data_IF_760900505029
#
_entry.id   IF_760900505029
#
_cell.length_a   1.000
_cell.length_b   1.000
_cell.length_c   1.000
_cell.angle_alpha   90.00
_cell.angle_beta   90.00
_cell.angle_gamma   90.00
#
_symmetry.space_group_name_H-M   'P 1'
#
loop_
_entity.id
_entity.type
_entity.pdbx_description
1 polymer ?
#
# COMPACT_ATOMS: atom_id res chain seq x y z
N UNK A 1 -10.87 -2.07 -0.53
CA UNK A 1 -10.63 -1.19 -0.88
C UNK A 1 -9.80 0.24 -0.08
N UNK A 2 -8.67 0.71 -0.72
CA UNK A 2 -7.45 1.10 0.00
C UNK A 2 -7.87 2.52 1.21
N UNK A 3 -7.77 2.82 2.19
CA UNK A 3 -7.58 4.03 2.70
C UNK A 3 -6.11 4.58 3.27
N UNK A 4 -6.02 6.05 2.83
CA UNK A 4 -4.97 6.79 2.89
C UNK A 4 -5.40 7.74 4.70
N UNK A 5 -4.70 7.38 5.39
CA UNK A 5 -5.18 8.24 6.74
C UNK A 5 -3.62 8.97 6.95
N UNK A 6 -3.73 10.10 6.78
CA UNK A 6 -2.90 11.17 7.04
C UNK A 6 -2.81 12.11 8.31
N UNK A 7 -1.60 11.97 9.00
CA UNK A 7 -1.42 12.29 10.33
C UNK A 7 -0.08 13.50 10.30
N UNK A 8 -0.36 14.61 10.88
CA UNK A 8 0.99 15.70 11.29
C UNK A 8 1.16 15.65 12.51
N UNK A 9 2.38 15.42 12.62
CA UNK A 9 3.46 16.14 13.75
C UNK A 9 4.11 16.90 13.83
N UNK A 10 4.30 17.33 14.69
CA UNK A 10 5.68 18.58 15.56
C UNK A 10 6.87 18.47 16.23
N UNK A 11 6.70 17.28 16.65
CA UNK A 11 7.83 16.32 17.23
C UNK A 11 8.57 14.92 16.93
N UNK A 12 9.36 14.92 16.72
CA UNK A 12 9.97 13.61 16.26
C UNK A 12 10.52 12.80 16.97
N UNK A 13 10.22 13.50 18.29
CA UNK A 13 10.00 12.42 19.93
C UNK A 13 8.87 11.70 19.48
N UNK A 14 7.94 12.10 19.12
CA UNK A 14 6.45 12.07 18.85
C UNK A 14 6.32 10.95 18.00
N UNK A 15 6.62 11.28 16.84
CA UNK A 15 7.02 10.12 15.68
C UNK A 15 7.51 9.16 16.18
N UNK A 16 8.90 9.07 16.70
CA UNK A 16 9.36 7.81 16.83
C UNK A 16 8.53 7.04 17.97
N UNK A 17 8.17 7.50 18.77
CA UNK A 17 7.19 7.27 19.75
C UNK A 17 5.94 6.61 19.47
N UNK A 18 5.17 6.84 18.45
CA UNK A 18 4.72 6.50 18.05
C UNK A 18 4.38 5.06 16.91
N UNK A 19 6.01 5.07 16.12
CA UNK A 19 6.14 4.03 15.32
C UNK A 19 6.25 3.24 16.27
N UNK A 20 7.28 3.12 17.84
CA UNK A 20 7.47 2.13 18.39
C UNK A 20 6.44 1.07 18.83
N UNK A 21 4.96 2.02 19.18
CA UNK A 21 3.82 1.57 19.49
C UNK A 21 3.21 0.98 18.29
N UNK A 22 3.82 1.39 17.24
CA UNK A 22 3.05 0.58 15.91
C UNK A 22 3.55 -0.92 15.64
N UNK A 23 4.89 -0.33 16.13
CA UNK A 23 6.07 -1.56 15.34
C UNK A 23 5.52 -3.00 16.84
N UNK A 24 5.45 -2.57 18.18
CA UNK A 24 4.66 -3.50 19.02
C UNK A 24 3.19 -4.46 18.69
N UNK A 25 2.77 -3.66 17.70
CA UNK A 25 1.35 -4.63 17.63
C UNK A 25 1.25 -5.16 15.66
N UNK A 26 2.58 -4.96 14.64
CA UNK A 26 2.64 -4.68 13.80
C UNK A 26 4.44 -5.21 13.13
N UNK A 27 3.93 -6.52 12.60
CA UNK A 27 5.66 -6.66 12.28
C UNK A 27 6.06 -6.02 10.57
N UNK A 28 6.72 -4.55 11.01
CA UNK A 28 7.09 -3.95 9.61
C UNK A 28 8.31 -4.23 9.45
N UNK A 29 9.11 -3.70 7.96
CA UNK A 29 10.18 -3.65 7.48
C UNK A 29 10.20 -2.63 6.70
N UNK A 30 11.56 -1.92 6.79
CA UNK A 30 11.87 -0.61 5.41
C UNK A 30 11.14 -1.34 4.31
N UNK A 31 10.71 -0.60 3.60
CA UNK A 31 10.40 -0.41 2.45
C UNK A 31 11.68 -0.48 1.39
N UNK A 32 12.09 -1.10 1.12
CA UNK A 32 13.48 -0.90 -0.36
C UNK A 32 14.05 0.01 -0.77
N UNK A 33 13.35 1.21 -0.90
CA UNK A 33 13.65 2.47 -1.82
C UNK A 33 13.95 3.44 -0.94
N UNK A 34 14.80 3.32 -0.07
CA UNK A 34 15.16 4.35 1.01
C UNK A 34 16.99 4.31 0.54
N UNK A 35 16.84 5.51 -0.99
CA UNK A 35 18.19 5.64 -1.77
C UNK A 35 18.61 6.93 -0.25
N UNK A 36 19.90 6.75 0.14
CA UNK A 36 20.18 7.78 0.82
C UNK A 36 20.46 9.31 0.44
N UNK A 37 19.49 10.27 1.08
CA UNK A 37 19.57 11.59 1.15
C UNK A 37 18.14 11.88 1.84
N UNK A 38 18.01 12.52 2.99
CA UNK A 38 17.24 13.94 4.13
C UNK A 38 15.91 13.47 3.74
N UNK A 39 15.12 12.76 2.78
CA UNK A 39 13.56 13.13 2.36
C UNK A 39 12.65 12.03 3.31
N UNK A 40 12.95 11.59 4.12
CA UNK A 40 12.18 10.92 4.82
C UNK A 40 12.19 9.33 4.87
N UNK A 41 11.18 8.23 5.79
CA UNK A 41 11.54 6.69 5.57
C UNK A 41 10.47 6.24 5.49
N UNK A 42 10.10 5.27 4.50
CA UNK A 42 8.76 4.31 4.11
C UNK A 42 9.17 2.41 5.08
N UNK A 43 7.69 2.44 5.70
CA UNK A 43 7.80 0.93 6.36
C UNK A 43 6.39 0.17 5.81
N UNK A 44 6.61 -0.90 5.73
CA UNK A 44 5.87 -1.84 5.37
C UNK A 44 5.90 -3.22 5.79
N UNK A 45 4.66 -3.81 5.99
CA UNK A 45 4.23 -5.21 6.68
C UNK A 45 4.52 -6.56 5.45
N UNK A 46 4.60 -7.29 5.54
CA UNK A 46 5.52 -8.66 4.17
C UNK A 46 4.53 -8.40 2.98
N UNK A 47 3.40 -8.19 3.54
CA UNK A 47 2.48 -8.19 2.29
C UNK A 47 1.94 -7.27 1.48
N UNK A 48 2.51 -6.06 2.05
CA UNK A 48 2.39 -4.96 1.92
C UNK A 48 0.62 -4.08 1.90
N UNK A 49 0.00 -4.78 2.93
CA UNK A 49 -1.14 -4.68 2.84
C UNK A 49 -1.72 -3.04 3.74
N UNK A 50 -0.52 -2.72 5.00
CA UNK A 50 -0.24 -2.15 5.58
C UNK A 50 1.40 -1.22 4.84
N UNK A 51 1.41 0.13 4.55
CA UNK A 51 2.44 0.69 4.30
C UNK A 51 2.06 2.60 5.18
N UNK A 52 3.33 2.73 5.92
CA UNK A 52 3.78 3.91 6.48
C UNK A 52 4.49 4.59 6.32
N UNK A 53 4.53 5.85 5.56
CA UNK A 53 5.24 6.76 4.67
C UNK A 53 5.63 8.06 5.37
N UNK A 54 6.74 8.18 6.11
CA UNK A 54 6.71 9.31 7.22
C UNK A 54 7.79 10.49 5.87
N UNK A 55 7.69 11.47 6.02
CA UNK A 55 8.13 12.47 5.20
C UNK A 55 8.07 13.79 6.56
N UNK A 56 9.32 14.67 6.17
CA UNK A 56 9.43 15.62 6.61
C UNK A 56 9.37 16.65 6.13
N UNK A 57 8.82 18.05 7.20
CA UNK A 57 7.85 19.29 6.26
C UNK A 57 8.88 20.25 6.41
N UNK A 58 9.08 21.24 5.49
CA UNK A 58 9.60 22.60 5.83
C UNK A 58 8.81 23.70 6.15
N UNK A 59 8.11 23.18 7.46
CA UNK A 59 7.40 24.46 8.54
C UNK A 59 6.32 23.95 8.76
N UNK A 60 5.89 24.59 9.86
CA UNK A 60 4.41 24.92 10.62
C UNK A 60 4.01 23.30 10.96
N UNK A 61 4.42 22.30 10.50
CA UNK A 61 4.23 20.71 11.18
C UNK A 61 5.57 20.19 10.42
N UNK A 62 6.34 19.57 11.50
CA UNK A 62 6.97 18.91 11.29
C UNK A 62 7.39 17.98 10.70
N UNK A 63 6.45 16.81 10.37
CA UNK A 63 6.23 15.68 9.89
C UNK A 63 5.04 15.17 9.30
N UNK A 64 4.34 14.67 8.27
CA UNK A 64 3.70 14.19 7.50
C UNK A 64 3.92 12.66 7.38
N UNK A 65 2.64 11.96 8.10
CA UNK A 65 2.86 10.28 8.18
C UNK A 65 1.18 9.78 7.39
N UNK A 66 1.81 9.46 6.51
CA UNK A 66 0.63 9.07 5.11
C UNK A 66 0.66 7.07 5.59
N UNK A 67 -0.39 7.06 5.75
CA UNK A 67 -0.49 5.00 6.25
C UNK A 67 -1.58 4.87 5.51
N UNK A 68 -1.38 3.87 4.69
CA UNK A 68 -2.09 3.18 3.62
C UNK A 68 -2.73 2.03 4.43
N UNK A 69 -3.74 1.67 3.86
CA UNK A 69 -3.80 0.10 4.60
C UNK A 69 -5.46 -0.46 3.48
N UNK A 70 -5.38 -1.76 3.55
CA UNK A 70 -6.75 -2.20 2.75
C UNK A 70 -7.35 -3.27 4.07
N UNK A 71 -6.94 -3.22 5.39
CA UNK A 71 -7.69 -3.77 6.24
C UNK A 71 -7.91 -2.71 7.43
N UNK A 72 -9.41 -3.51 7.68
CA UNK A 72 -10.18 -2.57 8.46
C UNK A 72 -9.36 -2.63 10.32
N UNK A 73 -8.84 -3.51 10.48
CA UNK A 73 -7.98 -4.42 11.69
C UNK A 73 -6.83 -3.46 11.73
N UNK A 74 -6.21 -3.08 10.79
CA UNK A 74 -4.96 -2.23 10.28
C UNK A 74 -5.44 -0.62 10.64
N UNK A 75 -6.22 -0.24 10.07
CA UNK A 75 -7.02 1.06 10.57
C UNK A 75 -7.20 1.32 11.80
N UNK A 76 -8.19 0.55 12.33
CA UNK A 76 -8.29 0.17 13.98
C UNK A 76 -7.42 0.64 14.74
N UNK A 77 -5.85 -0.37 14.64
CA UNK A 77 -4.75 0.04 15.49
C UNK A 77 -4.01 1.48 15.26
N UNK A 78 -4.34 1.88 13.94
CA UNK A 78 -3.96 2.86 13.56
C UNK A 78 -4.46 4.34 14.31
N UNK A 79 -5.59 4.09 14.30
CA UNK A 79 -6.24 4.85 14.80
C UNK A 79 -6.22 4.91 16.68
N UNK A 80 -5.92 4.00 17.16
CA UNK A 80 -5.61 3.83 18.42
C UNK A 80 -4.40 4.72 19.21
N UNK A 81 -3.71 4.08 17.97
CA UNK A 81 -1.94 5.00 18.36
C UNK A 81 -1.90 6.37 17.83
N UNK A 82 -2.51 7.04 16.76
CA UNK A 82 -2.18 7.84 16.28
C UNK A 82 -3.33 9.12 17.04
N UNK A 83 -4.61 8.30 17.05
CA UNK A 83 -5.57 9.31 17.41
C UNK A 83 -6.25 9.05 15.64
N UNK A 84 -7.41 10.84 15.70
CA UNK A 84 -7.98 10.66 14.49
C UNK A 84 -7.17 11.19 13.11
N UNK A 85 -6.98 10.57 12.47
CA UNK A 85 -6.31 11.54 10.94
C UNK A 85 -6.67 12.93 10.75
N UNK A 86 -5.65 13.83 10.37
CA UNK A 86 -6.18 14.60 9.75
C UNK A 86 -7.10 15.37 8.24
N UNK A 87 -6.64 14.15 7.66
CA UNK A 87 -6.99 13.60 6.35
C UNK A 87 -7.60 11.87 6.46
N UNK A 88 -8.76 11.69 5.86
CA UNK A 88 -9.03 10.44 5.38
C UNK A 88 -9.62 10.09 4.33
N UNK A 89 -9.05 9.69 3.17
CA UNK A 89 -9.08 9.40 2.34
C UNK A 89 -9.33 7.83 1.32
N UNK A 90 -10.70 7.70 0.61
CA UNK A 90 -10.60 6.51 0.29
C UNK A 90 -10.25 6.35 -1.37
N UNK A 91 -9.23 5.76 -1.55
CA UNK A 91 -8.80 5.31 -2.56
C UNK A 91 -9.04 4.10 -3.25
N UNK A 92 -8.97 4.23 -4.63
CA UNK A 92 -8.81 2.87 -5.70
C UNK A 92 -7.44 1.82 -5.31
N UNK A 93 -7.86 0.77 -5.43
CA UNK A 93 -6.88 -0.39 -5.52
C UNK A 93 -5.78 -0.25 -6.79
N UNK A 94 -4.62 0.24 -6.69
CA UNK A 94 -4.03 0.52 -7.65
C UNK A 94 -3.56 -0.56 -8.52
N UNK A 95 -3.06 -1.17 -9.85
CA UNK A 95 -2.35 -2.13 -10.67
C UNK A 95 -1.82 -3.20 -10.16
N UNK A 96 -0.78 -2.55 -9.16
CA UNK A 96 0.18 -3.02 -8.33
C UNK A 96 -0.49 -3.94 -7.33
N UNK A 97 -1.06 -3.54 -6.04
CA UNK A 97 -2.55 -4.51 -5.81
C UNK A 97 -3.09 -5.62 -5.99
N UNK A 98 -3.42 -5.02 -7.24
CA UNK A 98 -4.13 -5.82 -8.18
C UNK A 98 -3.21 -7.25 -8.80
N UNK A 99 -2.02 -6.75 -9.26
CA UNK A 99 -1.00 -7.80 -9.70
C UNK A 99 -0.72 -8.59 -8.62
N UNK A 100 -0.63 -8.37 -7.64
CA UNK A 100 0.33 -8.84 -6.02
C UNK A 100 -0.57 -10.01 -6.19
N UNK A 101 -1.97 -9.48 -5.58
CA UNK A 101 -3.35 -10.57 -5.60
C UNK A 101 -3.23 -11.61 -6.13
N UNK A 102 -3.10 -11.36 -7.86
CA UNK A 102 -3.08 -12.24 -9.12
C UNK A 102 -2.06 -12.79 -8.73
N UNK A 103 -0.85 -12.68 -8.33
CA UNK A 103 0.28 -14.05 -8.12
C UNK A 103 0.08 -14.62 -7.06
N UNK A 104 -0.90 -14.06 -6.00
CA UNK A 104 -0.74 -15.60 -5.02
C UNK A 104 -2.11 -16.41 -5.64
N UNK A 105 -2.92 -16.25 -6.56
CA UNK A 105 -3.55 -17.21 -7.01
C UNK A 105 -3.48 -18.53 -7.37
N UNK A 106 -4.03 -20.11 -7.24
CA UNK A 106 -3.29 -21.03 -8.06
C UNK A 106 -3.35 -20.78 -9.67
N UNK A 107 -2.19 -21.66 -9.82
CA UNK A 107 -1.61 -21.55 -11.39
C UNK A 107 -3.19 -22.30 -12.07
N UNK A 108 -3.65 -22.53 -11.85
CA UNK A 108 -4.91 -22.95 -12.79
C UNK A 108 -6.32 -22.75 -12.34
N UNK A 109 -6.43 -21.35 -11.58
CA UNK A 109 -7.70 -20.16 -11.65
C UNK A 109 -8.02 -20.24 -12.94
N UNK A 110 -9.15 -20.65 -13.33
CA UNK A 110 -9.82 -20.41 -14.61
C UNK A 110 -10.21 -18.45 -14.95
N UNK A 111 -10.03 -18.54 -15.65
CA UNK A 111 -10.08 -16.92 -16.38
C UNK A 111 -11.07 -16.28 -16.00
N UNK A 112 -12.45 -16.68 -16.05
CA UNK A 112 -13.76 -16.10 -15.36
C UNK A 112 -13.50 -16.08 -13.58
N UNK A 113 -13.13 -16.93 -13.65
CA UNK A 113 -13.47 -16.52 -11.69
C UNK A 113 -11.99 -15.48 -11.03
N UNK A 114 -10.84 -15.70 -12.20
CA UNK A 114 -10.38 -14.69 -12.02
C UNK A 114 -10.61 -13.46 -11.86
N UNK A 115 -11.98 -13.18 -12.76
CA UNK A 115 -12.32 -11.39 -13.10
C UNK A 115 -13.32 -11.41 -11.70
N UNK A 116 -13.91 -12.32 -11.46
CA UNK A 116 -14.99 -12.11 -10.09
C UNK A 116 -14.18 -12.07 -8.64
N UNK A 117 -13.08 -12.88 -8.45
CA UNK A 117 -12.42 -12.49 -7.32
C UNK A 117 -11.94 -12.11 -7.28
N UNK A 118 -10.63 -10.77 -8.58
CA UNK A 118 -10.33 -9.68 -8.73
C UNK A 118 -11.27 -8.73 -8.52
N UNK A 119 -12.74 -8.54 -8.92
CA UNK A 119 -13.93 -7.59 -8.70
C UNK A 119 -14.26 -7.45 -7.73
N UNK A 120 -14.58 -8.74 -6.35
CA UNK A 120 -14.77 -8.59 -5.16
C UNK A 120 -13.80 -8.30 -4.27
N UNK A 121 -12.59 -8.70 -4.55
CA UNK A 121 -11.49 -8.52 -3.89
C UNK A 121 -11.15 -6.82 -3.72
N UNK A 122 -11.14 -5.96 -4.71
CA UNK A 122 -10.91 -4.43 -4.99
C UNK A 122 -12.13 -3.73 -5.11
N UNK A 123 -13.04 -4.09 -4.95
CA UNK A 123 -14.60 -3.83 -5.30
C UNK A 123 -14.02 -2.63 -6.80
N UNK A 124 -13.73 -3.67 -7.71
CA UNK A 124 -14.12 -2.74 -9.01
C UNK A 124 -14.35 -2.57 -9.94
N UNK A 125 -15.38 -1.68 -10.78
CA UNK A 125 -16.06 -2.06 -11.83
C UNK A 125 -15.77 -2.24 -12.83
N UNK A 126 -16.63 -2.99 -13.31
CA UNK A 126 -16.74 -3.51 -14.93
C UNK A 126 -15.70 -2.44 -16.06
N UNK A 127 -15.64 -1.53 -15.70
CA UNK A 127 -15.05 -0.27 -16.30
C UNK A 127 -13.62 -0.55 -16.07
N UNK A 128 -13.11 -0.33 -14.48
CA UNK A 128 -11.83 -0.68 -14.34
C UNK A 128 -11.10 -1.38 -14.65
N UNK A 129 -11.99 -3.05 -14.34
CA UNK A 129 -11.36 -3.85 -14.68
C UNK A 129 -11.34 -4.02 -16.23
N UNK A 130 -11.80 -3.84 -16.62
CA UNK A 130 -11.37 -3.78 -18.69
C UNK A 130 -10.45 -3.15 -18.84
N UNK A 131 -10.09 -1.99 -18.27
CA UNK A 131 -8.95 -1.26 -18.43
C UNK A 131 -7.35 -1.84 -18.25
N UNK A 132 -7.58 -2.29 -16.47
CA UNK A 132 -6.31 -3.22 -16.39
C UNK A 132 -6.26 -4.69 -16.95
N UNK A 133 -7.54 -5.60 -17.35
CA UNK A 133 -7.59 -6.38 -17.65
C UNK A 133 -6.05 -7.38 -18.90
N UNK A 134 -6.26 -5.72 -19.87
CA UNK A 134 -5.12 -6.22 -20.54
C UNK A 134 -3.82 -6.03 -20.27
N UNK A 135 -3.59 -5.45 -19.26
CA UNK A 135 -1.95 -5.43 -18.54
C UNK A 135 -1.82 -6.50 -18.03
N UNK A 136 -3.15 -7.01 -17.16
CA UNK A 136 -3.07 -8.17 -15.53
C UNK A 136 -2.83 -9.52 -17.01
N UNK A 137 -3.61 -9.44 -18.24
CA UNK A 137 -3.84 -10.63 -18.80
C UNK A 137 -2.35 -10.79 -20.14
N UNK A 138 -1.52 -9.62 -20.28
CA UNK A 138 -0.67 -9.59 -21.11
C UNK A 138 0.84 -10.07 -20.12
N UNK A 139 0.77 -10.22 -18.88
CA UNK A 139 1.76 -10.05 -17.66
C UNK A 139 1.48 -11.44 -17.11
N UNK A 140 0.69 -11.89 -16.76
CA UNK A 140 -0.02 -13.06 -15.75
C UNK A 140 0.41 -14.15 -17.16
N UNK A 141 0.40 -14.28 -17.72
CA UNK A 141 1.17 -15.35 -19.21
C UNK A 141 2.62 -15.46 -19.41
N UNK A 142 3.22 -14.57 -18.77
CA UNK A 142 4.74 -14.97 -18.98
C UNK A 142 5.47 -15.55 -17.89
N UNK A 143 5.91 -16.47 -17.83
CA UNK A 143 7.02 -17.07 -16.77
C UNK A 143 7.60 -16.27 -15.75
N UNK A 144 8.00 -15.03 -15.99
CA UNK A 144 8.35 -13.61 -15.51
C UNK A 144 7.77 -12.17 -15.20
N UNK A 145 6.41 -12.89 -15.04
CA UNK A 145 5.41 -11.66 -15.46
C UNK A 145 5.38 -10.54 -13.38
N UNK A 146 6.03 -11.81 -12.43
CA UNK A 146 6.39 -11.09 -11.52
C UNK A 146 7.03 -10.07 -11.52
N UNK A 147 8.47 -10.43 -12.20
CA UNK A 147 9.50 -9.38 -12.24
C UNK A 147 9.43 -8.36 -13.37
N UNK A 148 8.47 -8.86 -13.99
CA UNK A 148 8.28 -7.39 -15.25
C UNK A 148 7.24 -6.72 -14.74
N UNK A 149 6.08 -6.65 -13.73
CA UNK A 149 5.31 -6.05 -13.20
C UNK A 149 6.22 -4.90 -12.28
N UNK A 150 7.17 -5.94 -11.21
CA UNK A 150 7.73 -4.83 -10.34
C UNK A 150 8.73 -4.01 -10.96
N UNK A 151 9.57 -4.84 -12.37
CA UNK A 151 10.21 -3.72 -13.15
C UNK A 151 9.58 -2.68 -13.54
N UNK A 152 8.26 -2.59 -14.36
CA UNK A 152 7.44 -2.16 -14.42
C UNK A 152 6.63 -0.60 -13.46
N UNK A 153 6.63 -1.48 -12.15
CA UNK A 153 6.31 -0.37 -11.17
C UNK A 153 7.41 0.65 -10.97
N UNK A 154 8.75 0.01 -11.00
CA UNK A 154 9.49 0.86 -10.38
C UNK A 154 10.13 1.76 -11.63
N UNK A 155 9.70 1.30 -12.97
CA UNK A 155 10.01 2.63 -14.00
C UNK A 155 9.02 3.75 -14.26
N UNK A 156 8.00 3.87 -13.67
CA UNK A 156 7.18 4.79 -13.57
C UNK A 156 6.98 5.91 -12.47
N UNK A 157 7.79 5.24 -11.53
CA UNK A 157 8.57 6.18 -10.59
C UNK A 157 9.72 7.35 -10.73
#
# INVERSE_FOLDING_TARGET
MVKELVFRLNSKSELESLIDKLEERIELRKASLDDEDDFGFSLCNDNRSFEVNVHPKTGGDLFEIVIKTNDDHFETITKSIFGEPEREIAKDSSILDIAEYLAELPVNTEREDVKDLVKTKFDLTDQKYENFKNIILKQATRVDARTYLKNAAERLN
#
